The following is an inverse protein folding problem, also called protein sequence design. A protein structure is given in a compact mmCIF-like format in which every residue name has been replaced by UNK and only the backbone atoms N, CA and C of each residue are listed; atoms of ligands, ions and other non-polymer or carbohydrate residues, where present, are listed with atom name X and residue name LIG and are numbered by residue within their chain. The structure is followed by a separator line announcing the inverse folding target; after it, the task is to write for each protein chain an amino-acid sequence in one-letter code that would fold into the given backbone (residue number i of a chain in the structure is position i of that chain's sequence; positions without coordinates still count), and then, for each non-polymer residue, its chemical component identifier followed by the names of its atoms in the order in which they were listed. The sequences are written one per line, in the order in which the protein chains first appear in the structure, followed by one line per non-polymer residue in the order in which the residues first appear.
data_IF_130198283886
#
_entry.id   IF_130198283886
#
_cell.length_a   1.000
_cell.length_b   1.000
_cell.length_c   1.000
_cell.angle_alpha   90.00
_cell.angle_beta   90.00
_cell.angle_gamma   90.00
#
_symmetry.space_group_name_H-M   'P 1'
#
loop_
_entity.id
_entity.type
_entity.pdbx_description
1 polymer ?
#
# COMPACT_ATOMS: atom_id res chain seq x y z
N UNK A 1 -13.37 10.28 -0.68
CA UNK A 1 -12.66 10.63 -1.97
C UNK A 1 -11.90 12.04 -2.25
N UNK A 2 -12.25 12.79 -2.30
CA UNK A 2 -11.65 14.21 -2.35
C UNK A 2 -10.46 14.00 -2.07
N UNK A 3 -9.81 13.46 -0.88
CA UNK A 3 -8.22 12.95 -0.87
C UNK A 3 -7.76 12.01 -1.35
N UNK A 4 -8.26 10.80 -1.23
CA UNK A 4 -7.95 9.93 -2.15
C UNK A 4 -7.78 10.61 -3.82
N UNK A 5 -8.15 11.26 -4.45
CA UNK A 5 -7.97 12.02 -5.66
C UNK A 5 -7.10 12.39 -5.83
N UNK A 6 -7.13 13.90 -4.51
CA UNK A 6 -6.13 14.69 -4.75
C UNK A 6 -4.17 13.85 -4.47
N UNK A 7 -4.12 12.85 -4.12
CA UNK A 7 -3.14 11.90 -3.87
C UNK A 7 -2.65 11.45 -4.88
N UNK A 8 -3.70 10.48 -5.56
CA UNK A 8 -3.64 9.89 -7.02
C UNK A 8 -3.03 10.84 -7.47
N UNK A 9 -3.20 12.05 -7.89
CA UNK A 9 -3.01 13.34 -8.85
C UNK A 9 -1.18 13.65 -8.26
N UNK A 10 -0.90 13.45 -7.68
CA UNK A 10 0.29 13.85 -6.82
C UNK A 10 1.70 13.37 -7.26
N UNK A 11 2.68 13.74 -7.51
CA UNK A 11 3.76 12.54 -7.28
C UNK A 11 5.04 12.91 -6.02
N UNK A 12 4.26 13.87 -5.14
CA UNK A 12 5.53 14.44 -4.13
C UNK A 12 4.92 12.92 -3.10
N UNK A 13 6.34 12.91 -2.71
CA UNK A 13 6.77 11.57 -1.29
C UNK A 13 5.75 11.88 -0.55
N UNK A 14 4.91 11.38 0.29
CA UNK A 14 4.16 11.25 1.28
C UNK A 14 4.52 11.49 3.02
N UNK A 15 5.86 10.64 3.45
CA UNK A 15 6.61 10.89 4.22
C UNK A 15 7.09 12.24 4.42
N UNK A 16 8.19 12.12 6.22
CA UNK A 16 8.52 12.99 5.71
C UNK A 16 9.85 13.40 5.49
N UNK A 17 10.82 14.22 4.72
CA UNK A 17 12.15 14.47 4.15
C UNK A 17 13.31 13.69 4.63
N UNK A 18 14.00 13.26 4.05
CA UNK A 18 15.07 12.39 4.75
C UNK A 18 15.50 11.13 4.05
N UNK A 19 16.61 10.38 3.68
CA UNK A 19 17.36 9.54 2.62
C UNK A 19 16.43 9.37 1.40
N UNK A 20 17.17 8.91 0.55
CA UNK A 20 16.76 8.35 -0.88
C UNK A 20 15.83 7.19 -0.80
N UNK A 21 16.22 6.43 0.38
CA UNK A 21 15.22 4.67 0.60
C UNK A 21 13.94 5.48 0.71
N UNK A 22 13.70 6.62 1.46
CA UNK A 22 12.01 6.48 1.01
C UNK A 22 11.04 6.45 -0.23
N UNK A 23 11.45 7.01 -1.26
CA UNK A 23 10.98 6.23 -2.48
C UNK A 23 10.53 5.09 -2.63
N UNK A 24 11.60 4.36 -2.43
CA UNK A 24 10.98 2.72 -2.48
C UNK A 24 10.30 2.56 -1.75
N UNK A 25 10.41 2.94 -0.06
CA UNK A 25 9.78 2.84 0.73
C UNK A 25 8.47 3.17 0.79
N UNK A 26 7.98 3.71 -0.31
CA UNK A 26 6.73 4.65 -0.01
C UNK A 26 6.10 3.93 -1.29
N UNK A 27 6.41 3.74 -2.39
CA UNK A 27 6.07 2.88 -3.72
C UNK A 27 6.17 1.48 -3.27
N UNK A 28 6.80 1.22 -2.40
CA UNK A 28 6.28 -0.77 -1.61
C UNK A 28 5.15 -0.12 -1.17
N UNK A 29 4.95 0.39 -0.20
CA UNK A 29 4.00 0.58 0.71
C UNK A 29 2.41 0.98 0.06
N UNK A 30 2.22 1.79 -0.85
CA UNK A 30 1.58 2.00 -1.75
C UNK A 30 1.20 0.85 -2.49
N UNK A 31 1.88 0.18 -3.08
CA UNK A 31 1.75 -1.22 -3.64
C UNK A 31 1.07 -2.40 -3.29
N UNK A 32 1.46 -2.51 -1.75
CA UNK A 32 0.96 -3.50 -0.69
C UNK A 32 -0.22 -3.19 -0.08
N UNK A 33 -0.69 -1.66 0.06
CA UNK A 33 -1.85 -1.10 0.41
C UNK A 33 -3.18 -1.61 -0.64
N UNK A 34 -2.16 -1.17 -1.78
CA UNK A 34 -3.39 -1.97 -2.81
C UNK A 34 -3.79 -3.04 -3.26
N UNK A 35 -2.72 -4.14 -3.14
CA UNK A 35 -2.85 -5.19 -2.57
C UNK A 35 -4.11 -5.92 -1.57
N UNK A 36 -3.17 -5.71 -0.73
CA UNK A 36 -4.79 -5.31 0.86
C UNK A 36 -5.56 -5.47 0.62
N UNK A 37 -6.19 -4.09 -0.30
CA UNK A 37 -7.10 -3.47 -0.67
C UNK A 37 -8.26 -4.47 -1.30
N UNK A 38 -7.90 -5.34 -2.02
CA UNK A 38 -8.63 -6.31 -3.03
C UNK A 38 -8.83 -7.06 -1.69
N UNK A 39 -7.82 -8.05 -0.84
CA UNK A 39 -8.19 -8.97 0.10
C UNK A 39 -9.47 -8.15 1.10
N UNK A 40 -9.50 -7.49 0.95
CA UNK A 40 -10.52 -6.67 2.54
C UNK A 40 -11.51 -6.81 1.14
N UNK A 41 -12.24 -6.11 -0.32
CA UNK A 41 -12.93 -6.56 -0.97
C UNK A 41 -13.41 -7.58 -1.25
N UNK A 42 -12.27 -9.05 -1.36
CA UNK A 42 -12.96 -9.89 -1.58
C UNK A 42 -13.61 -10.53 -0.61
N UNK A 43 -13.24 -10.04 0.78
CA UNK A 43 -13.76 -10.36 2.22
C UNK A 43 -15.31 -9.57 2.66
N UNK A 44 -15.82 -8.54 1.34
CA UNK A 44 -17.16 -7.77 1.43
C UNK A 44 -16.48 -7.00 2.86
N UNK A 45 -15.61 -6.34 2.95
CA UNK A 45 -15.23 -5.22 3.44
C UNK A 45 -14.27 -3.92 3.20
N UNK A 46 -14.93 -2.88 3.50
CA UNK A 46 -14.18 -1.71 2.78
C UNK A 46 -13.00 -1.25 3.98
N UNK A 47 -13.02 -1.71 5.12
CA UNK A 47 -12.21 -1.58 5.94
C UNK A 47 -10.90 -2.05 5.84
N UNK A 48 -9.69 -1.43 5.71
CA UNK A 48 -8.62 -2.83 5.56
C UNK A 48 -7.77 -2.92 7.05
N UNK A 49 -7.63 -4.57 7.41
CA UNK A 49 -7.40 -5.07 8.97
C UNK A 49 -6.15 -5.47 8.51
N UNK A 50 -5.56 -5.78 9.25
CA UNK A 50 -3.76 -6.55 9.28
C UNK A 50 -4.31 -7.98 8.83
N UNK A 51 -4.96 -8.44 8.71
CA UNK A 51 -5.44 -9.99 8.21
C UNK A 51 -4.72 -9.79 6.61
N UNK A 52 -5.12 -8.55 5.80
CA UNK A 52 -5.80 -7.98 4.88
C UNK A 52 -3.87 -8.33 3.97
N UNK A 53 -3.15 -7.35 5.13
CA UNK A 53 -1.97 -7.05 4.56
C UNK A 53 -1.17 -8.74 4.13
N UNK A 54 -1.61 -9.12 5.76
CA UNK A 54 -0.82 -10.34 5.93
C UNK A 54 -1.26 -11.22 4.45
N UNK A 55 -1.86 -11.12 4.19
CA UNK A 55 -2.76 -12.54 3.18
C UNK A 55 -2.02 -11.76 2.11
N UNK A 56 -2.23 -10.85 1.63
CA UNK A 56 -1.41 -9.75 0.23
C UNK A 56 0.22 -10.29 0.47
N UNK A 57 0.67 -9.72 1.14
CA UNK A 57 2.15 -10.20 1.91
C UNK A 57 2.63 -11.85 1.38
N UNK A 58 1.96 -12.96 1.96
CA UNK A 58 2.20 -14.25 1.65
C UNK A 58 2.20 -14.49 0.06
N UNK A 59 0.80 -13.89 -0.61
CA UNK A 59 0.50 -14.26 -1.92
C UNK A 59 1.52 -13.39 -2.77
N UNK A 60 2.02 -12.41 -2.25
CA UNK A 60 3.22 -11.77 -2.96
C UNK A 60 4.37 -12.92 -3.28
N UNK A 61 4.46 -13.77 -2.34
CA UNK A 61 5.86 -14.63 -1.52
C UNK A 61 6.96 -13.88 -1.26
N UNK A 62 8.07 -14.55 -1.37
CA UNK A 62 9.16 -14.04 -0.92
C UNK A 62 9.87 -13.02 -2.12
N UNK A 63 9.99 -12.94 -2.74
CA UNK A 63 10.60 -11.65 -3.76
C UNK A 63 9.72 -10.77 -3.47
N UNK A 64 8.62 -10.54 -3.39
CA UNK A 64 7.97 -9.18 -3.12
C UNK A 64 7.90 -8.51 -1.98
N UNK A 65 8.98 -8.67 -1.49
CA UNK A 65 9.22 -8.22 0.16
C UNK A 65 10.88 -8.15 1.03
N UNK A 66 11.81 -8.12 0.12
CA UNK A 66 12.93 -7.92 0.24
C UNK A 66 13.36 -7.04 -0.39
#
# INVERSE_FOLDING_TARGET
LQEIRKYQRSTHLLLRPGPFARLATEAFAVRMLEDAYLCSLHARRVTLFPKDLQLARRLRGLEGGG
#
